data_IF_525035997093
#
_entry.id   IF_525035997093
#
_cell.length_a   1.000
_cell.length_b   1.000
_cell.length_c   1.000
_cell.angle_alpha   90.00
_cell.angle_beta   90.00
_cell.angle_gamma   90.00
#
_symmetry.space_group_name_H-M   'P 1'
#
loop_
_entity.id
_entity.type
_entity.pdbx_description
1 polymer ?
#
# COMPACT_ATOMS: atom_id res chain seq x y z
N UNK A 1 -31.23 -35.91 59.52
CA UNK A 1 -29.34 -36.14 59.22
C UNK A 1 -28.69 -36.43 58.35
N UNK A 2 -28.96 -36.09 56.67
CA UNK A 2 -27.78 -36.57 55.91
C UNK A 2 -26.19 -35.02 55.66
N UNK A 3 -25.56 -35.22 56.13
CA UNK A 3 -24.16 -34.59 55.66
C UNK A 3 -23.38 -35.28 55.33
N UNK A 4 -23.02 -35.11 53.52
CA UNK A 4 -21.81 -35.19 52.87
C UNK A 4 -21.61 -33.86 52.00
N UNK A 5 -20.24 -33.21 52.54
CA UNK A 5 -19.71 -31.99 52.11
C UNK A 5 -18.62 -33.49 51.04
N UNK A 6 -18.93 -32.72 49.81
CA UNK A 6 -17.78 -32.80 49.01
C UNK A 6 -16.90 -31.47 48.63
N UNK A 7 -16.10 -30.66 49.41
CA UNK A 7 -15.47 -29.57 48.44
C UNK A 7 -14.45 -30.35 47.99
N UNK A 8 -14.28 -29.92 46.53
CA UNK A 8 -13.07 -29.74 45.83
C UNK A 8 -13.12 -28.77 45.05
N UNK A 9 -12.17 -28.09 45.84
CA UNK A 9 -11.34 -27.47 45.03
C UNK A 9 -10.07 -27.32 44.83
N UNK A 10 -10.17 -27.01 42.92
CA UNK A 10 -8.87 -26.81 42.14
C UNK A 10 -8.89 -26.45 41.02
N UNK A 11 -9.32 -24.87 41.30
CA UNK A 11 -8.81 -24.05 40.31
C UNK A 11 -7.71 -24.45 38.83
N UNK A 12 -7.91 -24.56 38.04
CA UNK A 12 -6.99 -24.80 37.37
C UNK A 12 -7.18 -23.80 35.75
N UNK A 13 -6.87 -22.36 35.59
CA UNK A 13 -6.83 -21.66 34.84
C UNK A 13 -6.26 -22.10 33.89
N UNK A 14 -6.25 -22.87 32.44
CA UNK A 14 -5.77 -22.69 32.13
C UNK A 14 -5.58 -21.76 30.73
N UNK A 15 -4.62 -20.49 30.83
CA UNK A 15 -4.48 -19.55 30.27
C UNK A 15 -4.16 -19.62 28.51
N UNK A 16 -5.26 -20.25 27.55
CA UNK A 16 -4.91 -20.03 26.55
C UNK A 16 -4.34 -18.84 26.62
N UNK A 17 -3.36 -19.09 25.49
CA UNK A 17 -2.79 -17.94 25.36
C UNK A 17 -3.80 -17.93 23.24
N UNK A 18 -4.16 -16.38 24.03
CA UNK A 18 -5.07 -16.02 22.14
C UNK A 18 -3.95 -15.53 21.53
N UNK A 19 -3.30 -16.16 20.45
CA UNK A 19 -2.96 -15.62 19.23
C UNK A 19 -4.09 -14.83 18.88
N UNK A 20 -3.31 -13.43 19.01
CA UNK A 20 -3.65 -12.29 18.25
C UNK A 20 -3.22 -12.51 17.03
N UNK A 21 -3.76 -13.19 16.27
CA UNK A 21 -3.63 -12.83 14.94
C UNK A 21 -4.12 -11.12 14.74
N UNK A 22 -3.80 -10.64 14.78
CA UNK A 22 -3.46 -9.19 14.20
C UNK A 22 -3.26 -9.69 12.70
N UNK A 23 -4.19 -9.76 12.22
CA UNK A 23 -4.35 -9.19 10.70
C UNK A 23 -4.56 -8.52 10.37
N UNK A 24 -3.13 -7.70 10.41
CA UNK A 24 -2.98 -6.61 9.75
C UNK A 24 -3.44 -6.53 8.20
N UNK A 25 -4.32 -5.58 8.50
CA UNK A 25 -4.70 -5.43 7.68
C UNK A 25 -4.53 -5.14 6.42
N UNK A 26 -4.52 -6.50 5.17
CA UNK A 26 -3.94 -6.30 4.23
C UNK A 26 -4.01 -5.39 2.99
N UNK A 27 -3.88 -3.81 3.72
CA UNK A 27 -3.63 -2.56 3.05
C UNK A 27 -2.65 -2.63 2.02
N UNK A 28 -3.73 -2.53 0.60
CA UNK A 28 -2.81 -2.15 -0.23
C UNK A 28 -1.96 -0.31 -0.10
N UNK A 29 -0.79 -0.13 0.11
CA UNK A 29 -0.27 0.47 0.26
C UNK A 29 1.48 -0.30 0.48
N UNK A 30 1.87 1.30 -0.01
CA UNK A 30 3.70 0.88 -0.15
C UNK A 30 4.27 0.11 0.72
N UNK A 31 5.00 -1.14 0.66
CA UNK A 31 5.59 -2.16 1.42
C UNK A 31 4.59 -3.26 1.90
N UNK A 32 3.38 -3.28 1.20
CA UNK A 32 2.33 -3.98 1.90
C UNK A 32 2.13 -5.24 0.64
N UNK A 33 1.09 -5.92 1.54
CA UNK A 33 1.25 -7.22 0.03
C UNK A 33 0.08 -7.27 -0.78
N UNK A 34 -0.29 -6.71 -2.46
CA UNK A 34 -1.01 -7.14 -3.32
C UNK A 34 -1.56 -8.18 -3.22
N UNK A 35 -2.57 -8.06 -3.12
CA UNK A 35 -4.02 -9.34 -2.89
C UNK A 35 -3.78 -10.37 -4.11
N UNK A 36 -3.80 -11.56 -3.65
CA UNK A 36 -3.41 -12.36 -4.70
C UNK A 36 -5.22 -12.44 -5.16
N UNK A 37 -5.21 -12.90 -6.86
CA UNK A 37 -6.14 -13.17 -7.09
C UNK A 37 -7.89 -14.03 -7.02
N UNK A 38 -7.96 -14.63 -5.07
CA UNK A 38 -8.37 -15.35 -4.82
C UNK A 38 -9.53 -14.58 -4.66
N UNK A 39 -10.48 -14.90 -5.25
CA UNK A 39 -12.54 -14.85 -5.30
C UNK A 39 -13.08 -14.35 -4.06
N UNK A 40 -12.91 -12.78 -4.61
CA UNK A 40 -13.59 -11.57 -3.43
C UNK A 40 -15.19 -12.11 -4.45
N UNK A 41 -15.99 -12.70 -3.56
CA UNK A 41 -17.52 -12.75 -4.08
C UNK A 41 -17.80 -11.48 -3.40
N UNK A 42 -18.44 -10.86 -4.82
CA UNK A 42 -18.91 -9.60 -4.83
C UNK A 42 -18.50 -8.02 -5.03
N UNK A 43 -17.76 -8.21 -6.51
CA UNK A 43 -17.04 -6.60 -6.85
C UNK A 43 -15.98 -6.90 -7.71
N UNK A 44 -15.93 -6.61 -8.89
CA UNK A 44 -15.00 -7.06 -10.28
C UNK A 44 -13.30 -6.78 -9.57
N UNK A 45 -12.88 -7.88 -9.48
CA UNK A 45 -11.42 -8.19 -9.22
C UNK A 45 -10.74 -7.26 -10.30
N UNK A 46 -10.01 -6.42 -10.19
CA UNK A 46 -9.33 -6.15 -10.66
C UNK A 46 -8.14 -6.94 -11.36
N UNK A 47 -7.64 -7.08 -12.69
CA UNK A 47 -6.83 -8.28 -13.27
C UNK A 47 -5.11 -7.59 -12.98
N UNK A 48 -4.92 -8.68 -12.50
CA UNK A 48 -3.08 -8.47 -11.93
C UNK A 48 -2.23 -8.90 -13.44
N UNK A 49 -1.28 -8.34 -13.99
CA UNK A 49 -0.79 -8.69 -15.53
C UNK A 49 0.74 -8.39 -15.11
N UNK A 50 1.43 -9.59 -15.58
CA UNK A 50 2.64 -9.61 -15.35
C UNK A 50 3.66 -8.94 -16.24
N UNK A 51 4.72 -8.12 -15.97
CA UNK A 51 5.62 -7.50 -16.82
C UNK A 51 7.57 -7.74 -16.55
N UNK A 52 7.58 -7.42 -17.50
CA UNK A 52 9.36 -7.67 -17.19
C UNK A 52 9.53 -9.44 -17.18
N UNK A 53 8.67 -9.87 -17.91
CA UNK A 53 9.30 -11.38 -17.77
C UNK A 53 8.77 -12.01 -15.87
N UNK A 54 7.65 -11.38 -15.22
CA UNK A 54 7.44 -11.52 -14.47
C UNK A 54 8.57 -10.68 -13.24
N UNK A 55 9.35 -9.98 -13.10
CA UNK A 55 10.08 -9.03 -12.48
C UNK A 55 8.90 -8.33 -11.67
N UNK A 56 8.03 -7.59 -12.27
CA UNK A 56 6.92 -6.42 -11.80
C UNK A 56 5.37 -7.07 -12.38
N UNK A 57 5.01 -6.98 -11.26
CA UNK A 57 3.36 -6.99 -11.27
C UNK A 57 2.40 -5.72 -11.07
N UNK A 58 1.75 -5.42 -11.87
CA UNK A 58 0.59 -4.80 -12.45
C UNK A 58 -0.93 -5.48 -11.91
N UNK A 59 -1.91 -4.15 -11.24
CA UNK A 59 -3.25 -3.88 -11.15
C UNK A 59 -3.73 -2.41 -11.19
N UNK A 60 -4.67 -2.36 -12.22
CA UNK A 60 -5.37 -1.22 -12.60
C UNK A 60 -6.89 -1.19 -11.59
N UNK A 61 -6.77 -0.06 -10.49
CA UNK A 61 -8.17 0.36 -9.92
C UNK A 61 -8.66 2.05 -10.18
N UNK A 62 -9.68 2.07 -9.76
CA UNK A 62 -10.47 3.60 -10.21
C UNK A 62 -11.13 3.53 -8.76
N UNK A 63 -10.20 4.94 -8.38
CA UNK A 63 -11.07 5.35 -6.94
C UNK A 63 -12.50 6.23 -6.83
N UNK A 64 -12.77 6.46 -6.15
CA UNK A 64 -14.66 6.71 -6.09
C UNK A 64 -14.15 8.79 -6.38
N UNK A 65 -12.81 8.97 -6.73
CA UNK A 65 -12.72 10.45 -7.71
C UNK A 65 -12.57 10.15 -8.99
N UNK A 66 -12.83 8.75 -9.60
CA UNK A 66 -12.49 8.64 -10.97
C UNK A 66 -10.81 8.70 -11.30
N UNK A 67 -10.03 8.46 -10.34
CA UNK A 67 -8.83 8.72 -10.40
C UNK A 67 -8.38 7.09 -11.18
N UNK A 68 -7.69 6.51 -12.05
CA UNK A 68 -6.94 5.72 -12.41
C UNK A 68 -6.00 5.60 -11.63
N UNK A 69 -5.49 4.47 -10.54
CA UNK A 69 -4.10 3.66 -10.04
C UNK A 69 -3.65 2.54 -10.36
N UNK A 70 -2.92 2.37 -11.19
CA UNK A 70 -1.83 1.53 -11.17
C UNK A 70 -0.73 1.38 -10.06
N UNK A 71 -1.08 -0.25 -9.40
CA UNK A 71 -0.07 -0.62 -8.34
C UNK A 71 0.74 -1.57 -9.24
N UNK A 72 1.80 -1.27 -8.36
CA UNK A 72 2.88 -2.26 -9.00
C UNK A 72 3.61 -2.81 -7.68
N UNK A 73 3.50 -4.56 -7.80
CA UNK A 73 3.81 -5.25 -7.19
C UNK A 73 5.33 -6.20 -7.81
N UNK A 74 6.62 -6.22 -6.51
CA UNK A 74 7.60 -7.31 -6.94
C UNK A 74 6.46 -8.69 -7.49
N UNK A 75 7.40 -9.64 -7.88
CA UNK A 75 6.84 -11.20 -7.81
C UNK A 75 6.45 -11.77 -6.80
N UNK A 76 7.14 -11.05 -5.59
CA UNK A 76 6.75 -11.58 -4.25
C UNK A 76 5.13 -11.38 -3.86
N UNK A 77 4.69 -10.11 -4.51
CA UNK A 77 3.60 -9.38 -4.22
C UNK A 77 3.72 -8.41 -3.72
N UNK A 78 5.36 -7.97 -2.86
CA UNK A 78 5.14 -6.22 -2.47
C UNK A 78 5.19 -5.28 -2.97
N UNK A 79 4.10 -4.58 -2.49
CA UNK A 79 3.74 -3.50 -3.63
C UNK A 79 5.21 -2.44 -3.27
N UNK A 80 5.65 -1.81 -4.39
CA UNK A 80 6.73 -1.00 -4.24
C UNK A 80 6.48 0.61 -5.16
N UNK A 81 5.05 0.56 -5.85
CA UNK A 81 5.04 1.56 -6.71
C UNK A 81 3.74 1.67 -6.96
N UNK A 82 2.88 3.44 -7.09
CA UNK A 82 1.95 3.80 -7.56
C UNK A 82 2.41 4.16 -8.24
N UNK A 83 1.25 4.34 -10.24
CA UNK A 83 1.26 5.41 -10.79
C UNK A 83 -0.31 6.51 -10.43
N UNK A 84 -0.42 6.94 -11.09
CA UNK A 84 -1.81 7.35 -11.28
C UNK A 84 -1.81 8.86 -12.25
N UNK A 85 -3.51 8.72 -12.62
CA UNK A 85 -3.89 9.85 -13.96
C UNK A 85 -5.40 9.76 -13.51
N UNK A 86 -6.16 11.21 -13.16
CA UNK A 86 -7.36 11.36 -13.22
C UNK A 86 -7.32 13.10 -12.18
N UNK A 87 -9.00 13.27 -12.80
CA UNK A 87 -9.59 14.58 -12.44
C UNK A 87 -9.18 14.93 -10.54
N UNK A 88 -8.89 13.87 -10.00
CA UNK A 88 -8.84 14.33 -8.51
C UNK A 88 -7.41 13.50 -8.21
N UNK A 89 -6.30 14.27 -7.17
CA UNK A 89 -5.40 12.97 -6.80
C UNK A 89 -6.12 11.99 -5.53
N UNK A 90 -5.24 11.07 -5.38
CA UNK A 90 -5.23 9.65 -5.11
C UNK A 90 -5.46 10.00 -2.98
N UNK A 91 -5.89 9.06 -2.26
CA UNK A 91 -5.39 9.35 -0.85
C UNK A 91 -4.06 8.83 -0.98
N UNK A 92 -3.20 9.81 -0.84
CA UNK A 92 -1.99 9.61 -0.64
C UNK A 92 -1.32 9.15 0.61
N UNK A 93 -1.67 9.35 1.52
CA UNK A 93 -1.58 8.60 3.00
C UNK A 93 -2.21 7.36 2.92
N UNK A 94 -3.19 6.91 2.31
CA UNK A 94 -3.67 5.98 2.45
C UNK A 94 -2.67 4.83 1.34
N UNK A 95 -1.64 5.24 0.40
CA UNK A 95 -1.11 4.72 -0.49
C UNK A 95 0.38 4.40 -0.15
N UNK A 96 0.83 5.42 0.38
CA UNK A 96 2.25 4.86 1.34
C UNK A 96 2.05 4.63 2.26
N UNK A 97 1.19 4.43 3.38
CA UNK A 97 0.91 4.33 4.48
C UNK A 97 1.89 4.50 5.58
N UNK A 98 2.81 3.87 5.97
CA UNK A 98 3.63 3.82 6.63
C UNK A 98 4.84 4.94 6.62
N UNK A 99 5.03 5.41 5.26
CA UNK A 99 6.32 6.27 4.11
C UNK A 99 5.10 7.90 4.40
N UNK A 100 3.84 8.01 4.45
CA UNK A 100 3.30 9.18 4.65
C UNK A 100 3.86 10.13 5.22
N UNK A 101 4.72 9.69 6.51
CA UNK A 101 5.10 10.78 7.58
C UNK A 101 6.61 11.41 7.00
N UNK A 102 7.10 10.72 6.22
CA UNK A 102 8.62 10.75 5.56
C UNK A 102 8.20 11.60 4.65
N UNK A 103 7.52 11.46 3.26
CA UNK A 103 6.69 12.19 2.50
C UNK A 103 6.22 13.62 3.22
N UNK A 104 5.28 14.01 4.30
CA UNK A 104 5.33 14.96 4.38
C UNK A 104 6.18 15.51 4.99
N UNK A 105 7.47 15.02 5.37
CA UNK A 105 8.83 16.19 6.07
C UNK A 105 9.66 16.42 5.06
N UNK A 106 9.63 15.24 4.05
CA UNK A 106 9.97 16.12 2.50
C UNK A 106 9.46 17.19 2.03
N UNK A 107 7.97 17.32 2.04
CA UNK A 107 6.79 17.91 1.22
C UNK A 107 7.21 19.75 2.68
N UNK A 108 7.42 19.46 3.31
CA UNK A 108 7.49 20.40 4.64
C UNK A 108 8.94 21.43 4.03
N UNK A 109 9.50 20.99 4.07
CA UNK A 109 11.26 21.13 3.14
C UNK A 109 10.98 22.59 2.24
N UNK A 110 11.56 23.84 2.46
CA UNK A 110 12.06 24.78 1.51
C UNK A 110 12.43 24.44 0.54
N UNK A 111 12.59 25.02 -1.23
CA UNK A 111 13.02 24.05 -2.09
C UNK A 111 12.19 22.93 -2.42
N UNK A 112 12.44 21.70 -2.14
CA UNK A 112 11.89 20.92 -2.42
C UNK A 112 10.80 21.52 -4.02
N UNK A 113 12.05 20.43 -5.42
CA UNK A 113 11.66 20.89 -5.97
C UNK A 113 10.03 21.09 -6.69
N UNK A 114 9.52 22.19 -6.67
CA UNK A 114 7.93 22.58 -7.74
C UNK A 114 8.45 23.08 -8.56
N UNK A 115 8.97 22.67 -9.77
CA UNK A 115 8.10 23.84 -10.82
C UNK A 115 6.51 23.88 -11.36
N UNK A 116 6.65 24.84 -11.94
CA UNK A 116 5.72 25.38 -12.07
C UNK A 116 4.43 24.12 -13.05
N UNK A 117 5.04 22.97 -13.05
CA UNK A 117 4.49 22.06 -13.76
C UNK A 117 4.47 20.83 -13.09
N UNK A 118 5.10 20.80 -11.89
CA UNK A 118 5.51 19.60 -11.08
C UNK A 118 6.04 19.87 -9.76
N UNK A 119 5.62 18.98 -8.90
CA UNK A 119 6.72 18.60 -7.54
C UNK A 119 7.35 17.49 -7.47
N UNK A 120 8.25 17.24 -7.27
CA UNK A 120 8.99 15.90 -6.58
C UNK A 120 9.86 15.94 -5.21
N UNK A 121 9.26 15.46 -4.51
CA UNK A 121 9.60 14.74 -3.18
C UNK A 121 10.61 14.03 -3.27
N UNK A 122 11.90 13.23 -2.68
CA UNK A 122 12.37 12.77 -2.50
C UNK A 122 13.41 12.31 -0.81
N UNK A 123 12.61 11.28 -0.70
CA UNK A 123 13.23 10.81 0.80
C UNK A 123 14.04 9.58 0.59
N UNK A 124 15.08 9.09 0.93
CA UNK A 124 15.79 7.86 1.05
C UNK A 124 14.96 6.38 1.22
N UNK A 125 13.61 6.72 1.53
CA UNK A 125 13.08 5.76 2.00
C UNK A 125 11.51 5.69 0.85
N UNK A 126 11.21 6.64 0.57
CA UNK A 126 10.10 6.60 -0.48
C UNK A 126 10.41 8.34 -1.78
N UNK A 127 9.77 7.77 -2.97
CA UNK A 127 9.81 9.13 -4.21
C UNK A 127 8.31 9.42 -4.49
N UNK A 128 7.97 10.69 -4.24
CA UNK A 128 6.84 10.89 -4.92
C UNK A 128 7.21 11.99 -6.01
N UNK A 129 6.51 11.83 -6.89
CA UNK A 129 6.52 12.62 -7.74
C UNK A 129 4.93 13.09 -8.52
N UNK A 130 4.46 14.34 -8.35
CA UNK A 130 3.11 14.71 -8.63
C UNK A 130 2.83 15.70 -9.93
N UNK A 131 1.59 16.12 -10.59
CA UNK A 131 1.78 17.34 -11.67
C UNK A 131 0.94 17.18 -12.40
N UNK A 132 0.67 17.55 -13.47
CA UNK A 132 -0.40 17.01 -14.43
C UNK A 132 -0.95 18.19 -15.46
N UNK A 133 -1.76 18.25 -16.15
CA UNK A 133 -2.19 19.41 -16.69
C UNK A 133 -3.18 20.10 -16.22
N UNK A 134 -4.07 21.87 -17.09
CA UNK A 134 -5.23 22.44 -15.79
C UNK A 134 -6.08 21.58 -15.53
N UNK A 135 -6.08 20.70 -14.39
CA UNK A 135 -7.43 20.30 -13.73
C UNK A 135 -7.43 18.72 -13.75
N UNK A 136 -6.02 18.28 -13.92
CA UNK A 136 -6.09 16.63 -13.97
C UNK A 136 -4.80 16.66 -13.13
N UNK A 137 -4.20 15.34 -12.84
CA UNK A 137 -3.20 15.30 -11.52
C UNK A 137 -2.99 14.17 -12.18
N UNK A 138 -1.40 13.75 -12.41
CA UNK A 138 -0.61 12.89 -12.67
C UNK A 138 0.29 12.61 -11.57
N UNK A 139 1.04 11.37 -11.43
CA UNK A 139 1.99 11.28 -10.55
C UNK A 139 2.55 9.83 -10.32
N UNK A 140 3.38 9.46 -9.33
CA UNK A 140 3.92 7.59 -8.88
C UNK A 140 4.20 8.58 -8.00
N UNK A 141 4.47 6.99 -6.70
CA UNK A 141 5.47 7.03 -5.68
C UNK A 141 5.68 5.54 -5.76
N UNK A 142 6.92 6.08 -5.14
CA UNK A 142 7.98 4.24 -5.30
C UNK A 142 8.76 4.30 -4.00
N UNK A 143 9.20 2.54 -3.77
CA UNK A 143 10.07 2.69 -2.69
C UNK A 143 11.62 2.78 -3.47
N UNK A 144 12.39 3.11 -3.20
CA UNK A 144 13.99 3.68 -4.74
C UNK A 144 14.26 2.24 -4.39
N UNK A 145 14.51 1.63 -2.82
CA UNK A 145 15.17 0.41 -2.72
C UNK A 145 14.13 -0.69 -2.80
N UNK A 146 13.29 -1.05 -3.49
CA UNK A 146 12.51 -2.23 -3.91
C UNK A 146 12.21 -2.75 -5.16
N UNK A 147 12.56 -1.80 -6.11
CA UNK A 147 12.74 -1.50 -7.92
C UNK A 147 13.53 -2.86 -7.87
N UNK A 148 12.78 -3.89 -8.49
CA UNK A 148 13.45 -4.96 -9.14
C UNK A 148 14.23 -4.59 -10.14
N UNK A 149 15.90 -5.34 -10.01
CA UNK A 149 16.67 -5.14 -11.58
C UNK A 149 15.90 -4.99 -12.61
N UNK A 150 16.50 -3.97 -13.26
CA UNK A 150 16.46 -3.42 -14.63
C UNK A 150 15.00 -2.66 -14.86
N UNK A 151 14.21 -2.28 -13.33
CA UNK A 151 12.81 -1.81 -13.65
C UNK A 151 13.72 -0.14 -12.68
N UNK A 152 12.75 0.86 -13.44
CA UNK A 152 13.19 2.64 -13.11
C UNK A 152 12.16 3.10 -12.65
N UNK A 153 11.99 4.01 -12.24
CA UNK A 153 10.81 4.52 -11.93
C UNK A 153 9.80 5.70 -13.24
N UNK A 154 10.61 5.54 -14.68
CA UNK A 154 9.68 5.71 -15.45
C UNK A 154 9.13 4.23 -16.33
N UNK A 155 9.42 3.48 -15.52
CA UNK A 155 8.53 2.30 -16.16
C UNK A 155 7.05 2.19 -15.29
N UNK A 156 7.04 2.38 -14.14
CA UNK A 156 5.62 3.51 -13.46
C UNK A 156 4.93 4.52 -13.98
N UNK A 157 4.04 4.28 -14.72
CA UNK A 157 2.90 4.74 -15.37
C UNK A 157 1.48 4.93 -15.36
#
# INVERSE_FOLDING_TARGET
MSKYRFSHSLTAKALAFVALCASAGAHAQLGGAMPSQTTTTAGSAAAVRSLFNGGLRVRTLTDAGNTTINEYATSTGKIVGYAWEGPTMPDLHALLGQYADSYRAGAATPGADGNLHGSRIAQPDVIVESGGPMRGYVGRAWLPAALPPGVTADDLQ
#
